data_IF_387506880229
#
_entry.id   IF_387506880229
#
_cell.length_a   1.000
_cell.length_b   1.000
_cell.length_c   1.000
_cell.angle_alpha   90.00
_cell.angle_beta   90.00
_cell.angle_gamma   90.00
#
_symmetry.space_group_name_H-M   'P 1'
#
loop_
_entity.id
_entity.type
_entity.pdbx_description
1 polymer ?
#
# COMPACT_ATOMS: atom_id res chain seq x y z
N UNK A 1 30.61 -2.14 4.51
CA UNK A 1 30.69 -0.79 4.23
C UNK A 1 30.07 -0.50 5.75
N UNK A 2 30.36 0.97 6.32
CA UNK A 2 30.18 1.26 7.15
C UNK A 2 28.70 1.83 6.90
N UNK A 3 27.84 1.52 8.08
CA UNK A 3 26.35 1.66 8.04
C UNK A 3 26.07 3.14 7.79
N UNK A 4 26.28 3.93 7.15
CA UNK A 4 25.68 5.29 6.72
C UNK A 4 24.35 5.38 6.63
N UNK A 5 24.44 5.69 7.83
CA UNK A 5 22.06 6.18 8.35
C UNK A 5 21.86 6.62 7.30
N UNK A 6 20.36 6.18 6.95
CA UNK A 6 19.87 6.31 5.33
C UNK A 6 18.91 7.65 5.95
N UNK A 7 18.80 8.39 4.75
CA UNK A 7 17.79 9.95 4.37
C UNK A 7 16.46 9.88 4.16
N UNK A 8 15.90 10.44 4.64
CA UNK A 8 13.95 11.11 4.50
C UNK A 8 14.40 12.52 4.09
N UNK A 9 14.10 13.00 2.51
CA UNK A 9 14.19 14.23 1.92
C UNK A 9 12.60 14.63 2.28
N UNK A 10 12.42 15.72 3.10
CA UNK A 10 11.37 16.42 3.06
C UNK A 10 11.23 17.64 2.49
N UNK A 11 10.36 18.06 1.67
CA UNK A 11 10.39 18.83 0.88
C UNK A 11 8.75 20.22 0.79
N UNK A 12 8.82 21.25 0.98
CA UNK A 12 7.72 21.99 1.91
C UNK A 12 8.23 23.20 1.42
N UNK A 13 6.78 24.09 0.56
CA UNK A 13 7.45 25.91 0.82
C UNK A 13 7.27 26.71 1.75
N UNK A 14 6.08 25.80 2.67
CA UNK A 14 5.61 26.26 3.91
C UNK A 14 6.70 25.98 5.16
N UNK A 15 7.69 26.52 5.48
CA UNK A 15 8.27 26.18 6.77
C UNK A 15 8.03 26.01 8.17
N UNK A 16 6.82 26.34 8.14
CA UNK A 16 6.38 26.04 9.55
C UNK A 16 5.63 24.32 9.75
N UNK A 17 5.02 24.13 8.36
CA UNK A 17 4.32 23.17 8.37
C UNK A 17 5.30 21.72 8.25
N UNK A 18 6.50 22.06 7.09
CA UNK A 18 7.19 21.25 7.28
C UNK A 18 8.22 20.89 8.39
N UNK A 19 8.42 21.78 9.17
CA UNK A 19 9.02 21.90 10.49
C UNK A 19 8.40 20.73 11.46
N UNK A 20 6.74 20.70 11.43
CA UNK A 20 5.33 20.44 12.58
C UNK A 20 5.98 18.81 12.24
N UNK A 21 5.57 18.40 10.72
CA UNK A 21 5.91 17.29 10.29
C UNK A 21 7.65 16.37 10.49
N UNK A 22 8.38 17.52 10.66
CA UNK A 22 9.92 17.12 11.02
C UNK A 22 10.12 16.68 12.40
N UNK A 23 8.90 17.10 13.28
CA UNK A 23 9.04 17.25 14.68
C UNK A 23 8.29 15.76 14.91
N UNK A 24 7.45 15.55 14.32
CA UNK A 24 6.25 14.21 14.67
C UNK A 24 7.42 13.47 14.12
N UNK A 25 8.14 12.97 13.22
CA UNK A 25 8.84 12.30 12.27
C UNK A 25 10.11 11.56 13.79
N UNK A 26 10.54 12.74 14.43
CA UNK A 26 11.71 12.87 14.67
C UNK A 26 11.16 11.92 16.11
N UNK A 27 10.05 11.69 16.49
CA UNK A 27 9.07 11.61 17.68
C UNK A 27 9.16 9.88 17.20
N UNK A 28 8.80 9.52 15.73
CA UNK A 28 8.41 7.92 15.40
C UNK A 28 9.44 7.38 14.72
N UNK A 29 10.74 7.96 14.64
CA UNK A 29 12.15 7.68 13.93
C UNK A 29 13.13 8.39 14.28
N UNK A 30 13.59 7.56 15.47
CA UNK A 30 15.29 8.20 16.22
C UNK A 30 16.14 8.10 15.23
N UNK A 31 17.07 8.84 15.92
CA UNK A 31 18.21 9.23 14.49
C UNK A 31 19.34 9.00 14.22
N UNK A 32 19.42 7.38 14.74
CA UNK A 32 19.97 5.98 14.77
C UNK A 32 19.44 5.18 13.80
N UNK A 33 18.29 5.20 13.32
CA UNK A 33 17.30 5.09 12.82
C UNK A 33 17.70 5.77 10.95
N UNK A 34 17.23 6.95 10.77
CA UNK A 34 17.08 7.36 9.90
C UNK A 34 17.34 9.43 10.04
N UNK A 35 18.24 9.95 8.95
CA UNK A 35 18.76 11.19 8.88
C UNK A 35 17.15 12.12 8.22
N UNK A 36 16.58 12.47 8.81
CA UNK A 36 15.69 13.37 8.55
C UNK A 36 16.14 14.61 7.59
N UNK A 37 16.09 15.01 6.33
CA UNK A 37 16.89 16.32 6.28
C UNK A 37 15.72 17.29 5.34
N UNK A 38 15.52 18.30 5.40
CA UNK A 38 14.23 19.37 5.19
C UNK A 38 14.87 20.44 4.09
N UNK A 39 14.16 20.84 3.06
CA UNK A 39 14.51 21.31 2.39
C UNK A 39 13.22 22.45 1.99
N UNK A 40 13.60 23.95 2.16
CA UNK A 40 11.95 24.42 1.69
C UNK A 40 12.91 25.45 0.55
N UNK A 41 12.58 25.72 -0.95
CA UNK A 41 13.14 25.84 -1.98
C UNK A 41 12.90 27.17 -2.35
N UNK A 42 14.04 27.99 -2.22
CA UNK A 42 14.15 29.46 -2.66
C UNK A 42 14.45 29.79 -3.84
N UNK A 43 14.48 31.19 -4.06
CA UNK A 43 15.21 31.43 -5.86
C UNK A 43 16.39 31.61 -5.39
N UNK A 44 17.02 31.37 -4.49
CA UNK A 44 18.63 31.62 -4.05
C UNK A 44 19.17 30.40 -3.92
N UNK A 45 18.29 29.02 -4.02
CA UNK A 45 19.03 27.77 -4.44
C UNK A 45 19.40 27.71 -5.97
N UNK A 46 19.11 28.89 -6.75
CA UNK A 46 19.61 29.04 -8.50
C UNK A 46 18.66 28.04 -9.03
N UNK A 47 19.15 27.24 -9.97
CA UNK A 47 17.82 26.13 -10.84
C UNK A 47 17.54 25.20 -10.15
N UNK A 48 16.00 25.19 -10.06
CA UNK A 48 15.25 24.27 -9.18
C UNK A 48 16.00 22.59 -9.18
N UNK A 49 16.23 22.07 -10.44
CA UNK A 49 16.50 20.63 -10.66
C UNK A 49 17.88 20.55 -10.24
N UNK A 50 19.22 21.46 -10.27
CA UNK A 50 20.73 21.23 -9.88
C UNK A 50 20.58 21.17 -8.39
N UNK A 51 19.53 22.26 -7.77
CA UNK A 51 19.12 22.34 -6.42
C UNK A 51 18.71 20.94 -5.45
N UNK A 52 17.65 20.42 -6.30
CA UNK A 52 17.10 19.07 -5.91
C UNK A 52 18.24 17.76 -6.18
N UNK A 53 18.84 18.45 -7.35
CA UNK A 53 20.09 16.46 -7.14
C UNK A 53 20.80 16.86 -6.22
N UNK A 54 21.26 18.05 -6.00
CA UNK A 54 22.45 18.24 -4.86
C UNK A 54 22.21 18.22 -3.32
N UNK A 55 21.09 17.65 -3.17
CA UNK A 55 20.47 17.42 -2.07
C UNK A 55 20.16 15.94 -1.90
N UNK A 56 19.92 15.20 -2.98
CA UNK A 56 19.56 13.72 -3.08
C UNK A 56 21.55 13.16 -3.02
N UNK A 57 21.26 12.33 -2.37
CA UNK A 57 22.73 10.90 -2.41
C UNK A 57 21.98 9.54 -2.60
N UNK A 58 22.95 8.66 -2.68
CA UNK A 58 22.98 7.08 -2.38
C UNK A 58 22.31 6.65 -1.37
N UNK A 59 22.30 7.84 -0.37
CA UNK A 59 21.63 7.23 0.89
C UNK A 59 20.05 7.58 0.99
N UNK A 60 19.80 8.58 0.36
CA UNK A 60 18.17 8.64 0.13
C UNK A 60 17.74 7.31 0.11
N UNK A 61 16.58 7.46 1.10
CA UNK A 61 15.99 5.75 0.88
C UNK A 61 13.95 6.51 0.85
N UNK A 62 13.78 7.94 0.95
CA UNK A 62 12.27 8.49 0.47
C UNK A 62 12.43 9.56 0.68
N UNK A 63 11.63 10.24 -0.59
CA UNK A 63 11.30 11.21 -0.67
C UNK A 63 9.73 12.18 -0.48
N UNK A 64 9.70 12.88 0.25
CA UNK A 64 8.45 13.46 0.35
C UNK A 64 8.18 14.65 0.45
N UNK A 65 7.28 15.06 -0.69
CA UNK A 65 7.73 16.67 -1.44
C UNK A 65 6.07 17.57 -1.38
N UNK A 66 5.52 18.63 -1.14
CA UNK A 66 4.09 19.19 -1.51
C UNK A 66 3.97 19.24 -2.93
N UNK A 67 2.65 19.03 -2.98
CA UNK A 67 2.19 19.25 -4.62
C UNK A 67 2.71 20.18 -5.09
N UNK A 68 2.59 21.54 -4.41
CA UNK A 68 2.65 22.98 -5.27
C UNK A 68 3.39 23.63 -4.23
N UNK A 69 4.91 23.47 -4.90
CA UNK A 69 6.58 24.29 -4.45
C UNK A 69 5.90 25.65 -4.94
N UNK A 70 4.88 26.04 -5.91
CA UNK A 70 5.48 27.19 -6.89
C UNK A 70 5.46 28.38 -6.12
N UNK A 71 4.94 28.62 -5.15
CA UNK A 71 5.08 29.69 -3.67
C UNK A 71 6.04 30.47 -3.70
N UNK A 72 7.22 29.83 -3.22
CA UNK A 72 8.36 29.57 -3.04
C UNK A 72 9.32 29.87 -4.01
N UNK A 73 8.92 29.20 -5.23
CA UNK A 73 10.09 29.16 -6.50
C UNK A 73 9.31 29.14 -8.08
N UNK A 74 9.45 30.05 -8.42
CA UNK A 74 8.63 29.74 -10.14
C UNK A 74 8.91 28.42 -10.82
N UNK A 75 7.77 27.60 -11.19
CA UNK A 75 8.27 26.43 -12.58
C UNK A 75 8.67 24.87 -11.51
N UNK A 76 8.91 25.09 -10.04
CA UNK A 76 8.64 24.19 -9.66
C UNK A 76 7.77 23.06 -8.96
N UNK A 77 7.60 22.13 -9.19
CA UNK A 77 6.13 21.66 -8.90
C UNK A 77 6.84 20.43 -8.35
N UNK A 78 5.60 19.69 -7.48
CA UNK A 78 5.74 18.05 -6.70
C UNK A 78 6.08 16.95 -7.97
N UNK A 79 5.35 17.60 -9.37
CA UNK A 79 5.64 16.20 -10.66
C UNK A 79 6.73 16.55 -11.09
N UNK A 80 7.50 17.75 -10.47
CA UNK A 80 8.70 17.79 -11.37
C UNK A 80 9.49 16.40 -10.66
N UNK A 81 9.66 17.04 -9.25
CA UNK A 81 10.29 15.93 -8.06
C UNK A 81 9.57 14.58 -7.77
N UNK A 82 8.56 14.32 -7.82
CA UNK A 82 7.81 13.05 -8.47
C UNK A 82 8.56 11.65 -10.01
N UNK A 83 8.20 12.65 -10.91
CA UNK A 83 8.83 12.22 -11.97
C UNK A 83 10.79 12.20 -11.73
N UNK A 84 11.30 13.06 -11.62
CA UNK A 84 12.66 12.30 -11.34
C UNK A 84 13.07 11.47 -10.58
N UNK A 85 12.70 11.34 -9.11
CA UNK A 85 12.64 10.36 -8.23
C UNK A 85 11.82 8.97 -8.86
N UNK A 86 11.31 9.09 -9.68
CA UNK A 86 10.51 7.85 -10.54
C UNK A 86 11.94 7.18 -11.81
N UNK A 87 12.78 8.45 -12.31
CA UNK A 87 13.74 7.74 -12.94
C UNK A 87 14.84 7.51 -12.23
N UNK A 88 15.22 7.41 -11.17
CA UNK A 88 16.17 7.08 -10.07
C UNK A 88 15.39 5.91 -8.88
N UNK A 89 14.49 5.83 -9.02
CA UNK A 89 14.22 4.57 -8.28
C UNK A 89 13.74 4.63 -7.01
N UNK A 90 13.51 6.06 -6.76
CA UNK A 90 14.10 6.64 -5.07
C UNK A 90 12.12 6.63 -4.96
N UNK A 91 11.72 6.11 -3.53
CA UNK A 91 10.66 5.43 -3.48
C UNK A 91 9.81 7.86 -2.86
N UNK A 92 9.05 8.31 -3.69
CA UNK A 92 8.33 9.18 -3.27
C UNK A 92 6.94 9.38 -3.00
N UNK A 93 6.92 10.42 -1.76
CA UNK A 93 5.18 10.71 -1.68
C UNK A 93 4.96 11.99 -1.61
N UNK A 94 3.62 12.39 -2.09
CA UNK A 94 3.21 13.85 -2.34
C UNK A 94 1.61 14.21 -1.25
N UNK A 95 2.11 15.61 -0.87
CA UNK A 95 1.33 15.99 -0.14
C UNK A 95 -0.27 16.89 -0.61
N UNK A 96 -1.41 15.89 -1.17
CA UNK A 96 -2.12 16.86 -1.85
C UNK A 96 -3.16 17.34 -0.92
N UNK A 97 -2.72 18.74 -0.25
CA UNK A 97 -3.63 19.60 0.85
C UNK A 97 -4.41 20.27 0.07
N UNK A 98 -4.92 20.06 -1.26
CA UNK A 98 -5.57 21.19 -1.91
C UNK A 98 -6.83 20.48 -3.23
N UNK A 99 -6.82 19.45 -3.15
CA UNK A 99 -7.98 18.94 -4.61
C UNK A 99 -8.78 18.01 -4.18
N UNK A 100 -9.55 18.14 -2.57
CA UNK A 100 -11.12 17.74 -2.67
C UNK A 100 -12.13 17.80 -3.50
N UNK A 101 -11.75 18.58 -4.32
CA UNK A 101 -12.94 18.69 -5.43
C UNK A 101 -12.77 18.21 -6.59
N UNK A 102 -11.57 17.44 -6.80
CA UNK A 102 -10.90 16.67 -7.92
C UNK A 102 -11.88 15.12 -8.61
N UNK A 103 -12.30 15.20 -9.62
CA UNK A 103 -12.68 14.10 -9.82
C UNK A 103 -11.43 13.03 -9.42
N UNK A 104 -12.03 11.68 -9.18
CA UNK A 104 -11.39 10.71 -8.60
C UNK A 104 -9.72 10.53 -9.67
N UNK A 105 -9.07 10.06 -9.34
CA UNK A 105 -7.78 9.78 -10.66
C UNK A 105 -7.53 8.30 -10.07
N UNK A 106 -7.34 7.73 -11.60
CA UNK A 106 -6.79 6.06 -11.86
C UNK A 106 -5.90 6.17 -10.55
N UNK A 107 -5.40 5.13 -9.48
CA UNK A 107 -4.20 5.24 -9.10
C UNK A 107 -2.67 5.40 -9.61
N UNK A 108 -2.22 5.92 -9.33
CA UNK A 108 -0.48 5.74 -10.01
C UNK A 108 0.13 5.12 -8.90
N UNK A 109 0.54 3.71 -9.15
CA UNK A 109 1.09 2.91 -8.75
C UNK A 109 2.44 3.37 -7.75
N UNK A 110 3.18 3.98 -8.77
CA UNK A 110 4.32 4.35 -8.29
C UNK A 110 4.84 5.61 -7.57
N UNK A 111 3.62 5.90 -6.90
CA UNK A 111 3.06 7.20 -6.46
C UNK A 111 2.41 7.01 -4.79
N UNK A 112 3.05 7.46 -3.54
CA UNK A 112 2.43 7.25 -2.50
C UNK A 112 1.96 8.32 -2.31
N UNK A 113 0.29 8.44 -1.59
CA UNK A 113 -0.25 9.30 -1.25
C UNK A 113 -0.02 9.97 0.13
N UNK A 114 0.36 10.49 0.55
CA UNK A 114 0.72 10.96 2.32
C UNK A 114 -0.70 11.54 2.95
N UNK A 115 -1.36 10.98 3.58
CA UNK A 115 -2.61 11.91 4.22
C UNK A 115 -1.76 13.17 4.41
N UNK A 116 -3.00 14.05 4.69
CA UNK A 116 -3.25 15.50 4.54
C UNK A 116 -2.79 15.77 6.17
N UNK A 117 -3.01 15.10 6.97
CA UNK A 117 -3.27 15.68 8.83
C UNK A 117 -1.81 15.01 9.41
N UNK A 118 -1.36 15.99 9.81
CA UNK A 118 0.04 15.82 10.32
C UNK A 118 0.39 14.43 10.97
N UNK A 119 -0.42 14.05 11.65
CA UNK A 119 -0.54 12.50 12.88
C UNK A 119 -0.46 11.71 12.25
N UNK A 120 -1.48 11.31 10.75
CA UNK A 120 -1.02 10.32 10.27
C UNK A 120 -0.35 10.44 8.90
N UNK A 121 -0.38 11.55 8.30
CA UNK A 121 0.99 11.86 7.82
C UNK A 121 2.31 11.50 8.00
N UNK A 122 2.72 11.73 9.42
CA UNK A 122 3.84 11.07 10.20
C UNK A 122 3.94 9.57 10.09
N UNK A 123 3.09 9.22 10.45
CA UNK A 123 2.96 7.67 10.94
C UNK A 123 2.69 6.43 9.65
N UNK A 124 2.72 7.16 8.19
CA UNK A 124 2.24 6.73 7.18
C UNK A 124 3.90 6.63 6.72
N UNK A 125 4.43 7.86 6.55
CA UNK A 125 6.07 8.37 6.41
C UNK A 125 6.84 7.37 7.00
N UNK A 126 6.93 7.38 7.92
CA UNK A 126 7.81 6.21 8.56
C UNK A 126 7.09 4.79 8.81
N UNK A 127 6.07 4.09 8.34
CA UNK A 127 5.94 3.13 8.00
C UNK A 127 6.35 2.70 6.69
N UNK A 128 5.95 3.92 5.43
CA UNK A 128 6.60 3.62 4.14
C UNK A 128 7.81 3.44 4.48
N UNK A 129 8.86 4.40 4.57
CA UNK A 129 10.14 4.37 5.40
C UNK A 129 10.65 2.72 5.41
N UNK A 130 10.25 2.59 6.83
CA UNK A 130 10.49 1.31 7.12
C UNK A 130 10.18 -0.16 6.24
N UNK A 131 9.44 0.32 5.05
CA UNK A 131 8.58 -1.16 4.33
C UNK A 131 9.67 -0.95 3.07
N UNK A 132 10.31 0.02 2.31
CA UNK A 132 11.26 0.05 1.90
C UNK A 132 12.58 -0.29 2.17
N UNK A 133 12.63 0.02 3.84
CA UNK A 133 13.78 -0.50 3.89
C UNK A 133 13.89 -1.80 4.21
N UNK A 134 13.06 -2.58 5.00
CA UNK A 134 12.57 -4.14 5.34
C UNK A 134 12.86 -4.64 4.32
N UNK A 135 12.24 -4.29 2.62
CA UNK A 135 12.16 -5.04 1.53
C UNK A 135 13.68 -4.87 0.97
N UNK A 136 14.41 -3.39 1.20
CA UNK A 136 15.60 -3.24 0.98
C UNK A 136 16.57 -4.47 1.05
N UNK A 137 16.98 -4.40 2.75
CA UNK A 137 17.78 -5.46 3.88
C UNK A 137 17.50 -7.00 3.92
N UNK A 138 15.64 -7.39 3.23
CA UNK A 138 15.91 -8.53 2.56
C UNK A 138 16.40 -8.95 1.66
N UNK A 139 16.45 -8.15 0.22
CA UNK A 139 16.93 -8.42 -0.78
C UNK A 139 18.45 -8.90 -0.72
N UNK A 140 19.30 -7.41 -0.11
CA UNK A 140 20.98 -7.82 0.37
C UNK A 140 21.32 -9.26 0.99
N UNK A 141 20.25 -9.34 2.45
CA UNK A 141 20.92 -10.78 2.71
C UNK A 141 20.31 -11.83 2.10
N UNK A 142 19.41 -11.93 0.88
CA UNK A 142 19.21 -12.57 -0.02
C UNK A 142 19.77 -12.81 -1.46
N UNK A 143 21.04 -12.98 -1.84
CA UNK A 143 21.36 -12.65 -2.92
C UNK A 143 21.01 -13.59 -4.47
N UNK A 144 20.82 -14.60 -3.52
CA UNK A 144 19.75 -15.60 -4.96
C UNK A 144 18.34 -15.29 -5.24
N UNK A 145 17.96 -14.07 -5.15
CA UNK A 145 16.63 -13.37 -4.99
C UNK A 145 17.02 -12.78 -6.70
N UNK A 146 18.57 -12.12 -6.51
CA UNK A 146 18.85 -11.17 -7.76
C UNK A 146 19.06 -12.26 -9.04
N UNK A 147 19.25 -13.71 -9.19
CA UNK A 147 19.85 -14.69 -9.98
C UNK A 147 18.79 -15.80 -9.84
N UNK A 148 18.29 -15.95 -9.17
CA UNK A 148 17.59 -17.34 -9.10
C UNK A 148 15.95 -17.70 -9.36
N UNK A 149 15.90 -16.11 -8.90
CA UNK A 149 14.24 -15.49 -8.99
C UNK A 149 13.83 -15.59 -10.90
N UNK A 150 13.01 -16.04 -10.87
CA UNK A 150 12.45 -15.41 -12.57
C UNK A 150 11.62 -14.47 -12.50
N UNK A 151 11.03 -13.99 -11.53
CA UNK A 151 9.58 -12.96 -11.72
C UNK A 151 9.51 -11.81 -10.52
N UNK A 152 9.52 -11.05 -10.65
CA UNK A 152 9.51 -9.88 -9.03
C UNK A 152 7.97 -10.81 -8.18
N UNK A 153 6.94 -11.46 -8.71
CA UNK A 153 6.16 -12.14 -8.11
C UNK A 153 7.11 -12.83 -7.09
N UNK A 154 8.06 -13.91 -7.68
CA UNK A 154 8.67 -14.67 -7.01
C UNK A 154 9.60 -14.22 -6.12
N UNK A 155 10.34 -12.85 -6.55
CA UNK A 155 10.89 -12.55 -5.05
C UNK A 155 9.86 -11.93 -4.00
N UNK A 156 8.74 -11.31 -4.14
CA UNK A 156 8.53 -11.08 -3.13
C UNK A 156 7.60 -11.97 -2.24
N UNK A 157 7.65 -13.23 -3.11
CA UNK A 157 6.63 -14.19 -2.49
C UNK A 157 7.88 -14.56 -1.02
N UNK A 158 9.09 -14.85 -1.89
CA UNK A 158 10.14 -15.38 -1.06
C UNK A 158 10.39 -14.52 0.14
N UNK A 159 10.90 -12.70 -0.41
CA UNK A 159 10.81 -11.94 0.69
C UNK A 159 10.12 -12.03 2.10
N UNK A 160 8.11 -12.18 2.13
CA UNK A 160 7.57 -12.25 2.39
C UNK A 160 7.12 -13.95 3.13
N UNK A 161 8.16 -14.76 2.69
CA UNK A 161 7.99 -16.12 3.48
C UNK A 161 7.06 -17.23 3.02
N UNK A 162 6.64 -17.21 2.06
CA UNK A 162 4.90 -17.29 1.44
C UNK A 162 5.65 -17.79 -0.13
N UNK A 163 6.38 -18.22 -0.33
CA UNK A 163 6.52 -18.85 -1.78
C UNK A 163 5.04 -19.40 -2.42
N UNK A 164 4.70 -20.05 -1.71
CA UNK A 164 2.95 -20.25 -2.24
C UNK A 164 1.85 -19.58 -2.84
N UNK A 165 2.32 -18.17 -2.62
CA UNK A 165 1.53 -17.29 -3.08
C UNK A 165 1.87 -16.34 -4.30
N UNK A 166 3.48 -17.08 -4.94
CA UNK A 166 3.77 -16.26 -6.34
C UNK A 166 2.31 -15.98 -7.53
N UNK A 167 1.58 -16.98 -7.59
CA UNK A 167 0.81 -17.08 -8.25
C UNK A 167 -0.30 -15.42 -8.10
N UNK A 168 -0.66 -15.54 -6.83
CA UNK A 168 -1.96 -14.54 -6.25
C UNK A 168 -1.04 -13.30 -6.54
N UNK A 169 0.33 -12.99 -6.59
CA UNK A 169 0.83 -11.74 -6.25
C UNK A 169 1.45 -11.10 -7.60
N UNK A 170 1.38 -12.23 -8.95
CA UNK A 170 1.60 -12.34 -10.04
C UNK A 170 0.45 -11.66 -10.67
N UNK A 171 -0.61 -11.82 -9.97
CA UNK A 171 -2.31 -11.06 -10.40
C UNK A 171 -2.16 -9.53 -10.21
N UNK A 172 -1.52 -9.42 -9.29
CA UNK A 172 -1.00 -7.33 -8.58
C UNK A 172 -0.45 -6.90 -9.34
N UNK A 173 0.73 -7.98 -10.53
CA UNK A 173 1.53 -7.04 -11.02
C UNK A 173 1.31 -7.26 -12.75
N UNK A 174 0.01 -8.09 -12.96
CA UNK A 174 -0.18 -8.00 -14.73
C UNK A 174 -0.74 -6.32 -15.10
N UNK A 175 -0.71 -5.38 -14.27
CA UNK A 175 -0.64 -3.85 -14.78
C UNK A 175 0.02 -3.17 -14.73
N UNK A 176 1.47 -3.50 -14.11
CA UNK A 176 3.19 -3.10 -14.20
C UNK A 176 3.85 -2.38 -15.40
N UNK A 177 3.35 -3.29 -16.57
CA UNK A 177 3.49 -2.75 -17.93
C UNK A 177 2.88 -1.74 -18.48
N UNK A 178 1.94 -1.25 -17.95
CA UNK A 178 1.04 -0.55 -19.20
C UNK A 178 1.53 0.91 -18.60
N UNK A 179 2.04 1.06 -17.11
CA UNK A 179 1.81 2.28 -16.57
C UNK A 179 3.05 3.29 -16.96
N UNK A 180 3.95 1.91 -16.89
CA UNK A 180 5.30 2.78 -16.94
C UNK A 180 6.94 2.59 -17.67
N UNK A 181 6.63 2.47 -19.21
CA UNK A 181 7.45 2.27 -20.12
C UNK A 181 8.69 2.21 -20.36
N UNK A 182 9.47 3.63 -19.28
CA UNK A 182 10.99 3.90 -18.89
C UNK A 182 11.18 2.88 -17.96
N UNK A 183 10.14 2.87 -16.74
CA UNK A 183 10.40 1.84 -15.56
C UNK A 183 10.83 0.12 -16.03
N UNK A 184 9.72 -0.19 -17.32
CA UNK A 184 9.88 -1.16 -17.92
C UNK A 184 11.34 -1.59 -18.54
N UNK A 185 11.69 -0.69 -19.38
CA UNK A 185 12.59 -0.21 -20.05
C UNK A 185 14.07 -0.80 -19.28
N UNK A 186 14.45 0.28 -18.11
CA UNK A 186 15.16 -0.29 -16.81
C UNK A 186 15.08 -1.69 -16.54
N UNK A 187 14.09 -2.51 -16.53
CA UNK A 187 13.48 -3.51 -16.08
C UNK A 187 14.19 -4.38 -16.77
N UNK A 188 14.03 -3.94 -18.09
CA UNK A 188 14.67 -4.89 -19.73
C UNK A 188 16.11 -4.66 -19.74
N UNK A 189 16.74 -3.67 -18.99
CA UNK A 189 18.28 -3.80 -19.15
C UNK A 189 18.48 -4.64 -18.36
N UNK A 190 17.86 -5.37 -16.97
CA UNK A 190 18.43 -6.12 -16.22
C UNK A 190 18.16 -7.38 -17.06
N UNK A 191 17.81 -7.29 -18.55
CA UNK A 191 17.76 -8.96 -19.55
C UNK A 191 18.63 -8.23 -20.69
N UNK A 192 19.29 -7.49 -20.67
CA UNK A 192 20.50 -6.86 -21.48
C UNK A 192 21.92 -7.58 -21.95
N UNK A 193 22.35 -6.34 -22.77
CA UNK A 193 23.99 -7.03 -23.03
C UNK A 193 24.73 -5.89 -21.70
N UNK A 194 24.38 -5.03 -21.34
CA UNK A 194 24.91 -4.16 -19.99
C UNK A 194 23.98 -4.33 -18.72
N UNK A 195 24.67 -5.40 -18.07
CA UNK A 195 24.58 -6.44 -16.88
C UNK A 195 24.12 -4.68 -15.94
N UNK A 196 23.45 -4.32 -15.41
CA UNK A 196 23.24 -3.32 -13.99
C UNK A 196 24.31 -3.85 -13.02
N UNK A 197 24.40 -3.10 -12.27
CA UNK A 197 25.45 -3.89 -10.56
C UNK A 197 24.37 -4.13 -10.14
N UNK A 198 24.74 -5.04 -9.03
CA UNK A 198 23.64 -5.48 -8.02
C UNK A 198 22.91 -4.56 -7.42
N UNK A 199 23.62 -3.23 -7.17
CA UNK A 199 23.31 -1.93 -5.86
C UNK A 199 21.94 -1.33 -6.70
N UNK A 200 22.29 -1.33 -7.92
CA UNK A 200 20.95 -0.99 -8.94
C UNK A 200 19.78 -2.02 -9.07
N UNK A 201 20.34 -3.67 -9.16
CA UNK A 201 19.38 -4.20 -8.91
C UNK A 201 18.09 -4.32 -8.01
N UNK A 202 18.90 -4.19 -6.28
CA UNK A 202 18.27 -4.35 -5.18
C UNK A 202 17.85 -2.90 -5.41
N UNK A 203 17.90 -2.21 -5.89
CA UNK A 203 16.97 -0.04 -5.88
C UNK A 203 15.91 -0.52 -6.47
N UNK A 204 16.11 -1.16 -7.81
CA UNK A 204 14.53 -1.10 -8.58
C UNK A 204 14.05 -2.16 -8.20
N UNK A 205 14.33 -3.27 -7.37
CA UNK A 205 13.26 -4.09 -7.55
C UNK A 205 12.57 -3.71 -5.86
N UNK A 206 13.47 -3.24 -4.93
CA UNK A 206 12.99 -2.62 -3.96
C UNK A 206 11.79 -1.73 -4.07
N UNK A 207 12.19 -0.27 -4.82
CA UNK A 207 11.28 0.57 -5.33
C UNK A 207 9.81 -0.31 -5.99
N UNK A 208 10.21 -0.93 -7.07
CA UNK A 208 8.52 -1.73 -7.50
C UNK A 208 7.87 -2.60 -6.51
N UNK A 209 8.61 -3.14 -5.67
CA UNK A 209 8.17 -4.59 -5.14
C UNK A 209 7.33 -3.82 -3.47
N UNK A 210 8.06 -2.54 -3.37
CA UNK A 210 7.64 -1.51 -1.99
C UNK A 210 6.31 -0.87 -2.87
N UNK A 211 5.89 -0.53 -3.46
CA UNK A 211 5.24 0.28 -4.41
C UNK A 211 3.54 -0.88 -4.67
N UNK A 212 4.51 -2.56 -5.22
CA UNK A 212 3.00 -2.90 -5.90
C UNK A 212 2.82 -3.69 -4.34
N UNK A 213 3.15 -3.71 -3.33
CA UNK A 213 2.76 -3.77 -1.81
C UNK A 213 2.01 -3.17 -1.36
N UNK A 214 2.49 -1.93 -1.18
CA UNK A 214 1.74 -0.71 -0.45
C UNK A 214 0.69 -0.74 -1.24
N UNK A 215 0.69 0.03 -2.35
CA UNK A 215 -0.20 0.46 -2.99
C UNK A 215 -0.88 0.06 -4.03
N UNK A 216 -1.10 -1.49 -4.19
CA UNK A 216 -1.42 -2.83 -4.61
C UNK A 216 -1.79 -4.02 -3.38
N UNK A 217 -1.33 -4.73 -3.22
CA UNK A 217 -1.72 -5.54 -2.32
C UNK A 217 -2.30 -5.42 -1.10
N UNK A 218 -1.45 -4.47 -0.25
CA UNK A 218 -2.24 -4.29 1.10
C UNK A 218 -3.48 -3.14 1.58
N UNK A 219 -3.58 -2.50 0.21
CA UNK A 219 -4.63 -1.83 -0.36
C UNK A 219 -5.81 -2.41 -0.61
N UNK A 220 -5.43 -2.99 -1.38
CA UNK A 220 -6.80 -3.73 -2.14
C UNK A 220 -6.73 -5.55 -1.74
N UNK A 221 -7.58 -5.90 -0.85
CA UNK A 221 -7.60 -7.08 -0.35
C UNK A 221 -7.95 -8.17 -0.80
N UNK A 222 -6.91 -9.19 -0.98
CA UNK A 222 -6.70 -10.86 -1.51
C UNK A 222 -5.80 -11.57 -0.82
N UNK A 223 -5.04 -11.74 -0.90
CA UNK A 223 -4.02 -12.61 -0.12
C UNK A 223 -3.65 -12.07 1.47
N UNK A 224 -3.73 -10.94 1.41
CA UNK A 224 -3.31 -10.03 2.60
C UNK A 224 -5.00 -9.23 3.24
N UNK A 225 -4.75 -9.54 4.33
CA UNK A 225 -6.46 -8.57 5.02
C UNK A 225 -6.08 -7.24 5.81
N UNK A 226 -6.26 -6.11 5.34
CA UNK A 226 -6.31 -5.28 6.61
C UNK A 226 -7.58 -5.62 7.75
N UNK A 227 -7.33 -4.96 8.63
CA UNK A 227 -8.46 -5.06 9.49
C UNK A 227 -9.85 -4.66 9.64
N UNK A 228 -9.32 -3.93 8.32
CA UNK A 228 -10.93 -3.22 7.52
C UNK A 228 -11.56 -4.35 6.91
N UNK A 229 -10.73 -4.96 6.23
CA UNK A 229 -11.60 -6.22 5.13
C UNK A 229 -11.52 -7.47 5.22
N UNK A 230 -10.81 -7.73 7.07
CA UNK A 230 -10.83 -8.34 7.58
C UNK A 230 -12.36 -8.69 8.42
N UNK A 231 -12.99 -7.18 8.82
CA UNK A 231 -14.14 -7.47 9.17
C UNK A 231 -15.23 -7.90 8.61
N UNK A 232 -14.81 -6.85 6.86
CA UNK A 232 -15.69 -7.46 5.91
C UNK A 232 -15.65 -8.89 5.64
N UNK A 233 -14.88 -9.19 5.43
CA UNK A 233 -14.73 -10.66 5.53
C UNK A 233 -15.39 -11.61 6.47
N UNK A 234 -15.82 -11.13 7.57
CA UNK A 234 -16.74 -11.67 8.31
C UNK A 234 -17.68 -10.95 8.90
N UNK A 235 -18.27 -10.15 7.73
CA UNK A 235 -19.97 -10.02 7.65
C UNK A 235 -19.98 -8.89 8.74
N UNK A 236 -18.80 -8.19 9.82
CA UNK A 236 -19.15 -7.27 10.59
C UNK A 236 -18.36 -6.01 10.58
N UNK A 237 -18.77 -5.20 11.48
CA UNK A 237 -18.07 -3.96 11.87
C UNK A 237 -17.15 -3.64 12.17
N UNK A 238 -16.32 -2.47 11.63
CA UNK A 238 -14.67 -2.30 12.57
C UNK A 238 -14.40 -1.84 13.81
N UNK A 239 -16.15 -1.89 14.47
CA UNK A 239 -16.11 -1.11 16.36
C UNK A 239 -15.93 -3.11 16.70
N UNK A 240 -16.09 -4.24 16.29
CA UNK A 240 -15.81 -5.18 16.42
C UNK A 240 -14.82 -5.82 16.71
N UNK A 241 -13.64 -4.83 15.85
CA UNK A 241 -11.96 -5.54 15.50
C UNK A 241 -11.42 -5.95 16.68
N UNK A 242 -11.85 -5.59 17.95
CA UNK A 242 -10.91 -5.94 18.73
C UNK A 242 -11.45 -6.87 19.48
N UNK A 243 -12.67 -7.46 19.24
CA UNK A 243 -12.65 -9.12 19.68
C UNK A 243 -12.55 -10.12 18.64
N UNK A 244 -12.36 -9.15 17.09
CA UNK A 244 -12.09 -10.64 16.16
C UNK A 244 -10.56 -10.57 15.89
N UNK A 245 -9.93 -9.45 16.20
CA UNK A 245 -8.58 -9.66 15.83
C UNK A 245 -7.61 -10.82 16.58
N UNK A 246 -7.73 -10.93 18.06
CA UNK A 246 -7.34 -11.55 18.92
C UNK A 246 -6.99 -13.13 18.52
N UNK A 247 -8.55 -13.88 17.81
CA UNK A 247 -8.87 -14.78 17.32
C UNK A 247 -8.14 -15.54 15.64
N UNK A 248 -7.07 -14.32 15.29
CA UNK A 248 -6.63 -14.16 14.29
C UNK A 248 -4.83 -14.02 14.97
N UNK A 249 -4.43 -14.08 15.41
CA UNK A 249 -3.04 -13.67 16.04
C UNK A 249 -2.22 -14.23 15.32
N UNK A 250 -2.09 -15.48 15.43
CA UNK A 250 -1.36 -16.20 14.32
C UNK A 250 -1.23 -16.08 13.31
N UNK A 251 -2.66 -15.62 12.39
CA UNK A 251 -2.33 -15.39 10.91
C UNK A 251 -1.84 -13.72 10.66
N UNK A 252 -1.45 -13.43 11.66
CA UNK A 252 -0.89 -12.08 11.76
C UNK A 252 0.11 -11.86 10.58
N UNK A 253 0.25 -10.68 9.26
CA UNK A 253 1.18 -10.37 8.60
C UNK A 253 1.86 -9.13 9.32
N UNK A 254 3.36 -9.76 9.54
CA UNK A 254 4.71 -8.79 10.33
C UNK A 254 5.89 -8.58 9.20
N UNK A 255 5.33 -8.43 7.86
CA UNK A 255 6.29 -7.88 7.08
C UNK A 255 6.27 -6.62 6.67
N UNK A 256 6.91 -5.90 5.70
CA UNK A 256 7.33 -4.31 5.13
C UNK A 256 5.84 -4.24 4.86
N UNK A 257 6.13 -2.40 5.50
CA UNK A 257 4.21 -2.09 5.84
C UNK A 257 3.84 -2.46 6.94
N UNK A 258 4.07 -3.14 7.94
CA UNK A 258 2.86 -3.90 9.09
C UNK A 258 3.08 -2.56 10.19
N UNK A 259 4.26 -1.74 10.68
CA UNK A 259 3.84 -0.81 11.37
C UNK A 259 2.97 -0.38 11.54
N UNK A 260 2.32 -0.07 12.65
CA UNK A 260 1.12 0.92 12.77
C UNK A 260 0.19 0.27 12.13
N UNK A 261 -0.22 -1.25 11.76
CA UNK A 261 -1.28 -1.55 11.17
C UNK A 261 -1.69 -2.53 11.61
N UNK A 262 -2.65 -3.36 10.78
CA UNK A 262 -3.02 -4.70 11.66
C UNK A 262 -3.68 -5.39 10.32
N UNK A 263 -2.84 -6.28 9.90
CA UNK A 263 -2.99 -6.86 8.37
C UNK A 263 -3.04 -8.13 9.59
N UNK A 264 -3.51 -9.62 7.81
CA UNK A 264 -3.65 -10.69 8.35
C UNK A 264 -3.54 -11.62 7.27
N UNK A 265 -3.10 -12.77 7.00
CA UNK A 265 -2.95 -13.51 5.63
C UNK A 265 -4.01 -14.29 5.58
N UNK A 266 -4.73 -13.82 4.12
CA UNK A 266 -5.81 -14.71 4.27
C UNK A 266 -5.46 -16.51 4.22
N UNK A 267 -5.28 -17.10 3.89
CA UNK A 267 -4.91 -18.69 3.78
C UNK A 267 -4.67 -18.65 5.70
N UNK A 268 -4.26 -18.05 6.23
CA UNK A 268 -4.15 -18.61 7.68
C UNK A 268 -4.94 -18.39 8.03
N UNK A 269 -6.09 -16.54 8.38
CA UNK A 269 -7.54 -16.74 8.33
C UNK A 269 -8.18 -17.66 8.15
N UNK A 270 -8.24 -18.27 7.13
CA UNK A 270 -9.06 -19.55 6.26
C UNK A 270 -8.40 -20.84 7.19
N UNK A 271 -7.91 -21.08 7.50
CA UNK A 271 -7.45 -22.29 8.63
C UNK A 271 -7.76 -22.28 9.80
N UNK A 272 -7.74 -21.13 10.12
CA UNK A 272 -8.15 -20.90 11.74
C UNK A 272 -9.71 -20.92 11.97
N UNK A 273 -10.27 -20.33 11.03
CA UNK A 273 -11.63 -20.46 10.74
C UNK A 273 -12.09 -22.30 10.33
N UNK A 274 -11.49 -22.83 9.68
CA UNK A 274 -11.91 -23.94 9.51
C UNK A 274 -11.63 -25.38 10.84
N UNK A 275 -10.49 -24.18 11.78
CA UNK A 275 -10.37 -25.40 13.20
C UNK A 275 -11.42 -25.08 14.19
N UNK A 276 -12.60 -23.59 13.79
CA UNK A 276 -13.94 -23.54 14.83
C UNK A 276 -14.10 -24.31 14.57
N UNK A 277 -14.51 -25.48 13.18
CA UNK A 277 -15.34 -26.65 13.41
C UNK A 277 -16.35 -26.84 13.95
N UNK A 278 -17.80 -25.81 13.84
CA UNK A 278 -18.77 -26.01 14.30
C UNK A 278 -19.55 -27.28 12.97
N UNK A 279 -20.73 -27.80 13.85
CA UNK A 279 -21.46 -28.50 12.77
C UNK A 279 -22.73 -27.61 12.07
N UNK A 280 -22.35 -26.60 11.88
CA UNK A 280 -22.82 -25.43 11.18
C UNK A 280 -23.70 -26.53 9.55
N UNK A 281 -25.01 -26.43 9.77
CA UNK A 281 -25.72 -26.37 8.26
C UNK A 281 -25.50 -25.69 7.59
N UNK A 282 -24.86 -25.97 6.77
CA UNK A 282 -24.90 -25.28 5.30
C UNK A 282 -26.13 -24.53 4.82
N UNK A 283 -27.21 -25.45 4.62
CA UNK A 283 -28.07 -25.22 4.33
C UNK A 283 -28.85 -24.20 4.43
N UNK A 284 -28.66 -23.76 5.57
CA UNK A 284 -28.91 -21.89 6.15
C UNK A 284 -28.13 -20.77 5.57
N UNK A 285 -26.79 -21.45 5.19
CA UNK A 285 -26.19 -20.52 5.07
C UNK A 285 -25.82 -19.47 3.76
N UNK A 286 -26.17 -18.28 3.19
CA UNK A 286 -26.57 -17.79 2.33
C UNK A 286 -25.12 -16.95 1.66
N UNK A 287 -24.09 -16.71 1.83
CA UNK A 287 -22.77 -16.88 1.71
C UNK A 287 -21.48 -17.05 2.27
N UNK A 288 -20.27 -16.94 1.93
CA UNK A 288 -19.28 -17.44 2.67
C UNK A 288 -18.85 -16.76 4.10
N UNK A 289 -19.42 -15.36 3.75
CA UNK A 289 -19.11 -14.32 4.97
C UNK A 289 -19.92 -15.02 6.22
N UNK A 290 -21.37 -15.35 5.82
CA UNK A 290 -22.39 -15.64 6.38
C UNK A 290 -21.75 -16.65 7.21
N UNK A 291 -20.87 -17.74 6.43
CA UNK A 291 -20.29 -19.06 7.20
C UNK A 291 -19.34 -18.27 8.02
N UNK A 292 -18.63 -17.08 7.52
CA UNK A 292 -17.17 -16.76 8.42
C UNK A 292 -18.00 -16.36 9.22
N UNK A 293 -19.17 -15.36 9.55
CA UNK A 293 -19.35 -14.80 10.69
C UNK A 293 -20.35 -16.25 12.22
N UNK A 294 -20.41 -16.62 11.38
CA UNK A 294 -21.46 -17.73 11.94
C UNK A 294 -19.93 -18.02 13.27
N UNK A 295 -19.07 -19.16 12.33
CA UNK A 295 -18.13 -19.22 12.80
C UNK A 295 -17.27 -18.35 14.27
N UNK A 296 -16.93 -17.26 13.82
CA UNK A 296 -16.13 -16.15 14.54
C UNK A 296 -17.32 -15.91 16.14
N UNK A 297 -18.81 -15.81 15.96
CA UNK A 297 -19.73 -15.83 17.00
C UNK A 297 -20.00 -17.26 17.54
N UNK A 298 -19.63 -18.38 17.15
CA UNK A 298 -19.64 -19.29 17.77
C UNK A 298 -18.18 -19.59 19.23
N UNK A 299 -17.58 -18.96 18.19
CA UNK A 299 -15.86 -19.19 18.87
C UNK A 299 -16.25 -18.08 19.82
N UNK A 300 -16.85 -16.95 19.57
CA UNK A 300 -17.10 -15.64 20.88
C UNK A 300 -18.04 -15.49 21.78
N UNK A 301 -18.86 -16.88 21.76
CA UNK A 301 -20.41 -16.85 22.34
C UNK A 301 -20.88 -16.21 22.36
N UNK A 302 -20.87 -15.26 21.22
CA UNK A 302 -22.00 -14.05 21.01
C UNK A 302 -22.16 -13.72 19.75
N UNK A 303 -23.56 -12.62 19.41
CA UNK A 303 -23.57 -12.13 17.76
C UNK A 303 -22.36 -11.35 17.81
N UNK A 304 -22.01 -10.80 16.34
CA UNK A 304 -21.53 -9.65 16.14
C UNK A 304 -22.43 -8.81 15.69
N UNK A 305 -21.98 -7.08 15.67
CA UNK A 305 -22.35 -6.14 15.01
C UNK A 305 -22.79 -6.35 13.74
N UNK A 306 -24.00 -6.15 12.68
CA UNK A 306 -23.74 -6.53 11.21
C UNK A 306 -23.38 -4.99 10.83
N UNK A 307 -22.78 -4.80 9.68
CA UNK A 307 -22.26 -3.73 9.00
C UNK A 307 -23.30 -3.25 8.38
N UNK A 308 -23.05 -2.03 8.17
CA UNK A 308 -24.49 -0.77 7.87
C UNK A 308 -24.33 -1.60 5.98
N UNK A 309 -25.70 -2.08 5.97
CA UNK A 309 -25.71 -2.51 4.16
C UNK A 309 -26.89 -2.53 4.30
N UNK A 310 -28.10 -1.78 3.92
CA UNK A 310 -29.50 -1.83 3.32
C UNK A 310 -30.09 -2.61 2.76
N UNK A 311 -29.05 -3.14 1.81
CA UNK A 311 -29.82 -4.20 0.42
C UNK A 311 -29.94 -5.32 1.07
N UNK A 312 -28.93 -5.93 1.86
CA UNK A 312 -28.47 -7.30 2.83
C UNK A 312 -28.52 -6.83 4.19
N UNK A 313 -28.96 -5.99 5.02
CA UNK A 313 -28.93 -5.78 6.34
C UNK A 313 -27.74 -6.45 6.74
N UNK A 314 -26.75 -6.26 6.06
CA UNK A 314 -25.47 -6.43 6.73
C UNK A 314 -24.91 -8.04 6.81
N UNK A 315 -25.60 -8.63 6.52
CA UNK A 315 -25.14 -10.18 6.84
C UNK A 315 -24.83 -10.81 5.77
N UNK A 316 -24.88 -10.35 4.49
CA UNK A 316 -24.02 -11.03 3.22
C UNK A 316 -22.88 -10.34 2.73
N UNK A 317 -21.79 -9.81 3.94
CA UNK A 317 -20.51 -9.54 3.51
C UNK A 317 -20.06 -9.76 2.35
N UNK A 318 -18.39 -9.77 3.24
CA UNK A 318 -17.21 -10.65 2.52
C UNK A 318 -16.06 -9.34 1.69
N UNK A 319 -16.85 -8.57 1.37
CA UNK A 319 -16.14 -8.24 0.05
C UNK A 319 -15.75 -6.74 0.66
N UNK A 320 -14.32 -5.53 0.09
CA UNK A 320 -14.34 -4.19 0.53
C UNK A 320 -14.37 -3.60 -0.95
N UNK A 321 -15.23 -2.11 -0.63
CA UNK A 321 -15.06 -1.49 -1.95
C UNK A 321 -13.75 -0.33 -1.30
N UNK A 322 -12.67 -0.21 -2.15
CA UNK A 322 -11.13 0.57 -1.75
C UNK A 322 -11.70 1.97 -2.27
N UNK A 323 -12.86 2.04 -2.58
CA UNK A 323 -13.38 3.41 -2.99
C UNK A 323 -14.64 4.42 -2.07
N UNK A 324 -15.16 3.39 -1.41
CA UNK A 324 -15.79 4.37 -0.42
C UNK A 324 -15.67 3.64 0.99
N UNK A 325 -14.48 3.03 0.96
CA UNK A 325 -13.74 2.80 2.53
C UNK A 325 -15.17 1.82 3.55
N UNK A 326 -15.46 1.06 2.70
CA UNK A 326 -16.85 0.43 3.28
C UNK A 326 -16.88 -1.14 2.84
N UNK A 327 -17.16 -1.88 3.77
CA UNK A 327 -17.74 -3.27 3.39
C UNK A 327 -19.13 -3.39 2.56
N UNK A 328 -18.76 -4.37 1.40
CA UNK A 328 -20.35 -4.57 0.11
C UNK A 328 -20.27 -6.46 0.18
N UNK A 329 -21.42 -6.56 -0.29
CA UNK A 329 -22.14 -7.72 -0.48
C UNK A 329 -21.78 -8.15 -2.27
N UNK A 330 -22.08 -9.05 -2.43
CA UNK A 330 -21.84 -9.76 -3.92
C UNK A 330 -23.46 -9.95 -4.03
N UNK A 331 -24.37 -9.26 -3.83
CA UNK A 331 -25.49 -8.59 -4.73
C UNK A 331 -25.13 -7.95 -5.75
N UNK A 332 -25.82 -8.34 -6.99
CA UNK A 332 -25.81 -7.05 -8.44
C UNK A 332 -26.56 -5.34 -7.86
N UNK A 333 -27.45 -5.68 -7.08
CA UNK A 333 -27.58 -3.99 -6.76
C UNK A 333 -27.00 -3.52 -5.82
N UNK A 334 -25.57 -4.10 -5.12
CA UNK A 334 -24.75 -3.56 -4.07
C UNK A 334 -23.46 -3.05 -4.48
N UNK A 335 -22.53 -4.50 -5.45
CA UNK A 335 -21.72 -4.12 -5.61
C UNK A 335 -21.42 -4.98 -7.19
N UNK A 336 -20.18 -4.47 -7.33
CA UNK A 336 -19.88 -5.04 -9.27
C UNK A 336 -18.61 -5.32 -8.69
N UNK A 337 -18.34 -6.73 -9.64
CA UNK A 337 -16.87 -7.84 -9.22
C UNK A 337 -15.71 -7.18 -9.69
N UNK A 338 -15.55 -6.22 -10.44
CA UNK A 338 -14.48 -5.67 -10.61
C UNK A 338 -14.20 -4.55 -11.63
N UNK A 339 -13.51 -3.61 -11.63
CA UNK A 339 -13.45 -2.35 -12.50
C UNK A 339 -11.82 -2.09 -13.14
N UNK A 340 -11.54 -1.57 -13.68
CA UNK A 340 -10.42 -1.34 -14.82
C UNK A 340 -9.23 -1.31 -13.60
N UNK A 341 -9.57 -0.62 -12.56
CA UNK A 341 -8.99 -0.04 -11.56
C UNK A 341 -8.62 -0.79 -10.45
N UNK A 342 -9.31 -2.19 -10.04
CA UNK A 342 -8.76 -3.46 -9.06
C UNK A 342 -8.01 -3.74 -10.06
N UNK A 343 -6.88 -4.44 -9.24
CA UNK A 343 -5.92 -5.24 -9.62
C UNK A 343 -6.55 -6.68 -9.40
N UNK A 344 -6.10 -7.63 -10.79
CA UNK A 344 -6.90 -8.87 -10.46
C UNK A 344 -6.64 -9.89 -9.66
N UNK A 345 -5.64 -9.80 -9.29
CA UNK A 345 -5.63 -10.06 -7.36
C UNK A 345 -5.84 -9.88 -6.40
N UNK A 346 -7.24 -8.70 -6.31
CA UNK A 346 -7.63 -8.50 -5.47
C UNK A 346 -9.12 -9.02 -5.38
N UNK A 347 -9.11 -10.31 -4.89
CA UNK A 347 -10.36 -11.23 -5.20
C UNK A 347 -11.33 -10.89 -3.96
N UNK A 348 -11.08 -10.07 -3.33
CA UNK A 348 -12.27 -9.97 -2.10
C UNK A 348 -12.42 -8.16 -2.42
N UNK A 349 -11.65 -7.53 -3.47
CA UNK A 349 -12.34 -6.20 -3.89
C UNK A 349 -13.63 -6.34 -4.48
N UNK A 350 -14.47 -5.02 -3.99
CA UNK A 350 -15.85 -5.23 -5.34
C UNK A 350 -16.02 -3.48 -5.39
N UNK A 351 -16.63 -3.08 -6.44
CA UNK A 351 -17.27 -1.32 -5.91
C UNK A 351 -18.61 -1.34 -5.72
N UNK A 352 -19.09 -0.32 -4.80
CA UNK A 352 -19.82 -0.23 -4.37
C UNK A 352 -21.01 0.72 -5.77
N UNK A 353 -22.36 0.06 -5.96
CA UNK A 353 -23.14 -0.01 -6.82
C UNK A 353 -23.31 1.94 -7.49
N UNK A 354 -23.76 2.59 -6.32
CA UNK A 354 -23.88 3.59 -6.26
C UNK A 354 -23.11 4.64 -6.78
N UNK A 355 -22.05 4.13 -6.29
CA UNK A 355 -20.32 4.78 -6.90
C UNK A 355 -19.92 4.47 -7.94
N UNK A 356 -20.42 3.10 -8.92
CA UNK A 356 -19.86 2.52 -10.18
C UNK A 356 -20.95 3.53 -10.84
N UNK A 357 -22.03 3.08 -10.74
CA UNK A 357 -22.72 4.09 -11.86
C UNK A 357 -22.97 5.27 -12.03
N UNK A 358 -22.59 5.93 -10.89
CA UNK A 358 -22.08 7.30 -10.83
C UNK A 358 -20.73 8.21 -11.70
N UNK A 359 -20.01 7.56 -11.42
CA UNK A 359 -18.49 7.67 -11.77
C UNK A 359 -17.90 6.53 -12.69
N UNK A 360 -18.29 5.78 -12.59
CA UNK A 360 -17.78 4.42 -13.87
C UNK A 360 -17.79 4.97 -15.49
N UNK A 361 -18.45 5.80 -15.52
CA UNK A 361 -19.01 6.71 -16.98
C UNK A 361 -17.90 7.86 -17.24
N UNK A 362 -17.15 8.53 -16.44
CA UNK A 362 -16.66 9.46 -16.12
C UNK A 362 -15.14 8.90 -16.02
N UNK A 363 -14.90 7.77 -15.41
CA UNK A 363 -13.41 7.23 -14.67
C UNK A 363 -13.18 6.35 -15.56
N UNK A 364 -13.85 5.56 -16.62
CA UNK A 364 -13.91 4.15 -17.37
C UNK A 364 -13.59 3.09 -16.41
N UNK A 365 -14.36 2.98 -15.35
CA UNK A 365 -14.10 2.04 -14.73
C UNK A 365 -14.92 0.69 -15.37
#
# INVERSE_FOLDING_TARGET
>A
MADETPNLLLIDDNPESLESLRQRLAVLMPAEEVEIRTWVPTEEDGPPAEAFEARVDDQTALVITDYDLTTSVKGLFGLSIVGWCQKKAIPVGDFSRGNVANLPKEPNLFELRVPTDDEHGAAFVATTFRGFRSLRSGIEEAPALLTERRSLAAVLSSLLGRSRLESQFAAYMSRLGASNSALLQQLRSFAGEDQPDDADKIRLLTYVLGHVLCNAILKYPGPILSRHSLCAYMATTLGESEAIEPLFADARYTGPFSAGHSYFWRGDVDRILDGFGGDLDQADLESFADLNRRLVEEALGRPLATHDCDRCGGVKGGFWCPFTVRPVCERADCSVPSSSWIPSGAQLCRVERDFYDEWAPLLGL
#
